data_IF_039142005833
#
_entry.id   IF_039142005833
#
_cell.length_a   1.000
_cell.length_b   1.000
_cell.length_c   1.000
_cell.angle_alpha   90.00
_cell.angle_beta   90.00
_cell.angle_gamma   90.00
#
_symmetry.space_group_name_H-M   'P 1'
#
loop_
_entity.id
_entity.type
_entity.pdbx_description
1 polymer ?
#
# COMPACT_ATOMS: atom_id res chain seq x y z
N UNK A 1 20.29 -9.41 -3.99
CA UNK A 1 20.28 -9.46 -2.00
C UNK A 1 18.73 -8.64 -1.68
N UNK A 2 18.46 -7.60 -2.23
CA UNK A 2 16.88 -7.48 -1.98
C UNK A 2 15.79 -8.33 -2.16
N UNK A 3 15.59 -8.71 -2.62
CA UNK A 3 14.67 -10.21 -2.94
C UNK A 3 14.63 -11.16 -1.65
N UNK A 4 15.59 -11.41 -1.24
CA UNK A 4 16.21 -11.98 -0.12
C UNK A 4 15.53 -11.35 1.41
N UNK A 5 15.89 -10.34 1.15
CA UNK A 5 16.01 -8.91 2.47
C UNK A 5 14.05 -9.02 2.58
N UNK A 6 13.65 -8.83 1.44
CA UNK A 6 11.54 -8.96 1.72
C UNK A 6 11.34 -10.13 1.91
N UNK A 7 11.72 -11.16 1.82
CA UNK A 7 11.67 -12.33 1.65
C UNK A 7 11.80 -12.44 3.57
N UNK A 8 12.44 -12.28 3.78
CA UNK A 8 12.99 -12.69 5.40
C UNK A 8 12.09 -11.36 6.24
N UNK A 9 12.18 -10.44 6.02
CA UNK A 9 11.18 -9.03 6.51
C UNK A 9 9.78 -9.94 6.87
N UNK A 10 9.30 -10.09 5.09
CA UNK A 10 7.95 -11.12 5.48
C UNK A 10 7.17 -12.37 5.89
N UNK A 11 8.84 -12.87 5.96
CA UNK A 11 8.52 -14.36 6.06
C UNK A 11 7.85 -14.59 7.80
N UNK A 12 9.51 -13.66 8.70
CA UNK A 12 9.69 -13.34 9.93
C UNK A 12 8.58 -13.07 10.21
N UNK A 13 7.84 -12.34 9.84
CA UNK A 13 6.34 -11.58 10.03
C UNK A 13 5.29 -12.26 10.33
N UNK A 14 5.10 -12.92 9.41
CA UNK A 14 4.26 -13.68 9.01
C UNK A 14 4.63 -14.81 10.05
N UNK A 15 5.95 -15.90 9.97
CA UNK A 15 6.08 -16.61 10.67
C UNK A 15 5.87 -16.11 12.54
N UNK A 16 5.97 -15.40 12.86
CA UNK A 16 5.99 -14.94 13.83
C UNK A 16 4.47 -14.57 14.41
N UNK A 17 4.24 -13.97 13.65
CA UNK A 17 2.01 -13.55 13.62
C UNK A 17 1.58 -15.42 13.98
N UNK A 18 2.01 -16.13 13.00
CA UNK A 18 1.38 -17.70 13.45
C UNK A 18 1.73 -18.53 14.52
N UNK A 19 3.30 -18.45 15.30
CA UNK A 19 3.81 -18.73 16.13
C UNK A 19 2.70 -18.32 17.52
N UNK A 20 2.78 -16.54 17.60
CA UNK A 20 2.17 -15.78 18.68
C UNK A 20 0.41 -16.05 18.45
N UNK A 21 -0.03 -16.76 17.21
CA UNK A 21 -1.67 -17.17 17.33
C UNK A 21 -1.54 -18.55 17.59
N UNK A 22 -0.50 -18.99 17.74
CA UNK A 22 -0.65 -20.90 17.93
C UNK A 22 -0.30 -21.05 19.09
N UNK A 23 0.64 -20.07 20.06
CA UNK A 23 1.09 -19.95 21.64
C UNK A 23 0.04 -19.67 22.31
N UNK A 24 -0.37 -18.44 21.72
CA UNK A 24 -1.23 -17.88 22.41
C UNK A 24 -3.36 -17.82 22.18
N UNK A 25 -4.03 -18.53 21.08
CA UNK A 25 -4.68 -19.20 21.11
C UNK A 25 -5.81 -17.91 20.32
N UNK A 26 -6.76 -18.03 19.19
CA UNK A 26 -7.80 -16.97 18.68
C UNK A 26 -8.50 -16.36 18.99
N UNK A 27 -9.21 -16.92 20.11
CA UNK A 27 -9.83 -15.81 21.52
C UNK A 27 -9.57 -14.88 22.08
N UNK A 28 -8.11 -15.02 22.49
CA UNK A 28 -7.33 -14.35 23.14
C UNK A 28 -7.12 -12.76 22.28
N UNK A 29 -6.43 -13.52 21.44
CA UNK A 29 -6.05 -12.27 20.07
C UNK A 29 -7.15 -11.72 19.92
N UNK A 30 -8.37 -11.99 19.41
CA UNK A 30 -9.62 -11.53 19.20
C UNK A 30 -10.35 -10.24 20.25
N UNK A 31 -9.69 -10.87 21.49
CA UNK A 31 -10.49 -9.72 22.57
C UNK A 31 -9.73 -8.79 22.57
N UNK A 32 -8.36 -8.80 22.27
CA UNK A 32 -7.23 -8.01 22.27
C UNK A 32 -7.11 -7.05 21.12
N UNK A 33 -8.21 -7.30 20.10
CA UNK A 33 -7.97 -6.70 18.33
C UNK A 33 -8.01 -5.36 18.59
N UNK A 34 -8.76 -4.45 19.37
CA UNK A 34 -9.02 -3.15 19.25
C UNK A 34 -7.48 -2.26 19.55
N UNK A 35 -7.04 -3.40 20.62
CA UNK A 35 -5.81 -3.29 21.39
C UNK A 35 -4.73 -2.91 20.14
N UNK A 36 -4.59 -4.07 19.76
CA UNK A 36 -3.53 -4.25 18.24
C UNK A 36 -3.71 -3.40 17.23
N UNK A 37 -5.26 -3.12 17.00
CA UNK A 37 -5.65 -2.44 15.76
C UNK A 37 -4.94 -0.54 16.45
N UNK A 38 -5.16 -0.44 17.24
CA UNK A 38 -4.35 0.70 17.77
C UNK A 38 -2.76 1.06 17.80
N UNK A 39 -2.25 -0.06 18.39
CA UNK A 39 -0.91 -0.21 18.26
C UNK A 39 -0.22 -0.14 16.91
N UNK A 40 -0.46 -0.89 15.85
CA UNK A 40 -0.64 -1.30 14.82
C UNK A 40 -0.59 0.38 14.11
N UNK A 41 -1.85 1.23 14.24
CA UNK A 41 -2.31 2.25 13.84
C UNK A 41 -1.05 3.41 14.19
N UNK A 42 -0.63 3.32 15.25
CA UNK A 42 0.53 4.30 15.93
C UNK A 42 1.53 4.04 15.36
N UNK A 43 2.40 2.86 14.84
CA UNK A 43 3.20 2.26 14.46
C UNK A 43 3.58 2.58 13.06
N UNK A 44 2.44 2.30 12.45
CA UNK A 44 2.56 3.06 11.15
C UNK A 44 2.67 4.35 10.76
N UNK A 45 1.70 5.19 11.43
CA UNK A 45 2.03 6.24 11.98
C UNK A 45 3.42 7.33 11.90
N UNK A 46 3.71 6.39 13.18
CA UNK A 46 5.53 6.59 13.42
C UNK A 46 6.49 6.07 12.59
N UNK A 47 6.43 5.14 11.58
CA UNK A 47 6.99 4.59 10.50
C UNK A 47 6.99 5.59 8.96
N UNK A 48 5.44 6.39 9.02
CA UNK A 48 5.35 7.12 8.27
C UNK A 48 5.85 8.22 8.40
N UNK A 49 6.20 9.00 9.27
CA UNK A 49 6.68 10.16 9.50
C UNK A 49 8.37 9.96 9.35
N UNK A 50 8.15 8.99 10.13
CA UNK A 50 10.18 8.59 9.84
C UNK A 50 10.44 8.42 8.39
N UNK A 51 10.06 7.55 7.27
CA UNK A 51 9.77 7.66 5.80
C UNK A 51 9.92 8.92 5.37
N UNK A 52 8.94 9.70 5.36
CA UNK A 52 8.70 11.14 5.14
C UNK A 52 9.53 12.25 5.42
N UNK A 53 10.64 11.78 6.54
CA UNK A 53 11.55 13.05 6.93
C UNK A 53 12.19 13.70 6.31
N UNK A 54 12.75 12.92 4.49
CA UNK A 54 13.58 13.31 3.57
C UNK A 54 12.83 14.19 3.03
N UNK A 55 10.97 14.15 2.12
CA UNK A 55 10.42 14.52 1.17
C UNK A 55 10.24 16.02 1.81
N UNK A 56 10.53 16.67 2.07
CA UNK A 56 9.99 18.46 2.99
C UNK A 56 11.11 19.04 2.27
N UNK A 57 12.19 18.74 2.96
CA UNK A 57 13.57 19.40 2.63
C UNK A 57 13.83 18.98 1.09
N UNK A 58 13.60 18.03 0.45
CA UNK A 58 14.05 18.02 -0.93
C UNK A 58 12.49 18.57 -1.87
N UNK A 59 11.67 18.93 -1.33
CA UNK A 59 10.72 19.59 -1.78
C UNK A 59 11.17 20.74 -2.01
N UNK A 60 12.15 22.09 -1.14
CA UNK A 60 12.43 23.10 -0.25
C UNK A 60 13.17 22.86 -1.73
N UNK A 61 14.55 21.68 -1.76
CA UNK A 61 15.86 22.43 -2.58
C UNK A 61 15.37 21.79 -4.19
N UNK A 62 14.51 20.63 -4.32
CA UNK A 62 14.22 20.76 -6.26
C UNK A 62 12.99 20.72 -6.14
N UNK A 63 12.24 21.68 -6.01
CA UNK A 63 10.67 21.81 -6.20
C UNK A 63 10.25 20.83 -7.60
N UNK A 64 10.55 21.10 -8.51
CA UNK A 64 10.34 20.99 -9.75
C UNK A 64 10.06 19.38 -10.13
N UNK A 65 11.12 18.75 -9.16
CA UNK A 65 11.56 17.00 -9.36
C UNK A 65 10.86 16.39 -8.47
N UNK A 66 10.82 17.30 -7.45
CA UNK A 66 9.81 16.42 -6.04
C UNK A 66 8.36 16.46 -6.36
N UNK A 67 7.89 17.71 -7.58
CA UNK A 67 6.60 17.67 -7.79
C UNK A 67 6.05 16.80 -8.77
N UNK A 68 7.39 16.78 -9.65
CA UNK A 68 7.05 15.70 -10.75
C UNK A 68 7.52 14.30 -10.05
N UNK A 69 7.62 13.70 -9.19
CA UNK A 69 7.97 12.87 -8.49
C UNK A 69 6.40 12.28 -7.29
N UNK A 70 5.76 13.21 -7.26
CA UNK A 70 4.67 12.79 -6.39
C UNK A 70 3.45 12.77 -7.29
N UNK A 71 3.77 13.94 -8.13
CA UNK A 71 2.41 13.83 -9.28
C UNK A 71 2.85 12.27 -9.96
N UNK A 72 3.88 12.06 -10.50
CA UNK A 72 3.97 10.51 -11.05
C UNK A 72 3.53 9.45 -10.50
N UNK A 73 3.88 9.39 -8.70
CA UNK A 73 3.79 8.27 -8.50
C UNK A 73 2.05 8.19 -7.69
N UNK A 74 1.30 9.59 -7.81
CA UNK A 74 0.29 9.30 -7.60
C UNK A 74 -0.64 9.03 -8.84
N UNK A 75 -0.10 9.45 -9.97
CA UNK A 75 -0.58 9.05 -11.68
C UNK A 75 -0.45 7.37 -11.93
N UNK A 76 0.98 7.00 -11.19
CA UNK A 76 0.78 5.20 -11.35
C UNK A 76 0.46 4.72 -10.41
N UNK A 77 0.09 5.23 -9.11
CA UNK A 77 -1.38 4.87 -8.23
C UNK A 77 -2.79 4.53 -9.02
N UNK A 78 -3.10 5.82 -9.67
CA UNK A 78 -4.18 5.76 -9.68
C UNK A 78 -4.46 4.57 -11.31
N UNK A 79 -3.51 4.70 -11.86
CA UNK A 79 -3.45 3.64 -13.11
C UNK A 79 -3.35 2.40 -13.00
N UNK A 80 -2.53 1.90 -11.70
CA UNK A 80 -2.79 0.25 -10.99
C UNK A 80 -3.89 0.23 -10.35
N UNK A 81 -4.60 1.57 -9.98
CA UNK A 81 -6.14 1.09 -9.35
C UNK A 81 -7.28 0.90 -10.52
N UNK A 82 -6.99 1.83 -12.00
CA UNK A 82 -7.48 1.64 -12.69
C UNK A 82 -7.42 -0.21 -13.32
N UNK A 83 -6.36 -0.10 -13.93
CA UNK A 83 -5.82 -1.55 -14.22
C UNK A 83 -6.53 -2.78 -13.65
N UNK A 84 -6.54 -2.52 -12.05
CA UNK A 84 -7.05 -3.24 -11.00
C UNK A 84 -8.47 -3.77 -11.70
N UNK A 85 -9.68 -2.68 -11.66
CA UNK A 85 -10.40 -2.30 -11.80
C UNK A 85 -10.90 -3.26 -13.18
N UNK A 86 -10.00 -3.06 -14.10
CA UNK A 86 -10.46 -3.27 -15.39
C UNK A 86 -10.20 -4.85 -15.53
N UNK A 87 -8.93 -5.41 -15.55
CA UNK A 87 -8.55 -6.37 -14.99
C UNK A 87 -9.95 -7.48 -14.42
N UNK A 88 -9.88 -6.86 -13.73
CA UNK A 88 -11.45 -8.06 -13.11
C UNK A 88 -12.91 -7.68 -13.57
N UNK A 89 -13.02 -6.65 -14.27
CA UNK A 89 -14.09 -6.44 -14.96
C UNK A 89 -14.39 -6.72 -16.91
N UNK A 90 -12.91 -6.72 -17.53
CA UNK A 90 -12.84 -6.78 -18.79
C UNK A 90 -13.13 -9.38 -18.70
N UNK A 91 -13.88 -9.27 -19.51
CA UNK A 91 -14.48 -10.38 -20.12
C UNK A 91 -13.23 -11.21 -20.09
N UNK A 92 -11.95 -11.12 -20.57
CA UNK A 92 -11.01 -11.98 -20.88
C UNK A 92 -10.55 -12.76 -19.54
N UNK A 93 -10.30 -12.20 -18.63
CA UNK A 93 -9.70 -12.41 -17.28
C UNK A 93 -11.45 -12.69 -16.30
N UNK A 94 -12.18 -11.58 -16.08
CA UNK A 94 -13.07 -12.08 -15.33
C UNK A 94 -13.93 -13.29 -15.58
N UNK A 95 -14.92 -12.94 -16.64
CA UNK A 95 -15.79 -13.81 -17.87
C UNK A 95 -15.42 -15.20 -18.15
N UNK A 96 -14.05 -15.70 -18.28
CA UNK A 96 -13.77 -16.98 -19.00
C UNK A 96 -12.78 -17.64 -17.82
N UNK A 97 -12.35 -17.39 -16.53
CA UNK A 97 -11.54 -18.07 -15.85
C UNK A 97 -12.88 -17.53 -14.10
N UNK A 98 -13.56 -16.57 -13.81
CA UNK A 98 -13.88 -16.60 -12.55
C UNK A 98 -15.40 -16.17 -12.76
N UNK A 99 -15.92 -16.19 -14.05
CA UNK A 99 -17.42 -15.48 -13.85
C UNK A 99 -18.25 -14.46 -13.94
N UNK A 100 -19.34 -14.00 -13.89
CA UNK A 100 -19.61 -12.51 -13.43
C UNK A 100 -18.84 -11.74 -12.21
N UNK A 101 -17.65 -11.35 -12.07
CA UNK A 101 -17.58 -10.53 -11.00
C UNK A 101 -18.23 -9.78 -10.31
N UNK A 102 -18.23 -9.47 -9.16
CA UNK A 102 -19.22 -8.46 -8.37
C UNK A 102 -18.28 -7.09 -8.54
N UNK A 103 -19.29 -6.06 -8.62
CA UNK A 103 -18.70 -4.44 -8.92
C UNK A 103 -17.41 -4.42 -7.31
N UNK A 104 -17.97 -4.81 -6.38
CA UNK A 104 -17.43 -4.78 -4.92
C UNK A 104 -15.87 -5.08 -4.61
N UNK A 105 -15.99 -6.41 -5.59
CA UNK A 105 -14.70 -7.27 -6.06
C UNK A 105 -13.90 -6.47 -6.84
N UNK A 106 -14.05 -6.23 -7.63
CA UNK A 106 -13.43 -5.21 -8.77
C UNK A 106 -12.98 -3.68 -8.27
N UNK A 107 -13.47 -3.26 -7.31
CA UNK A 107 -13.41 -2.40 -6.35
C UNK A 107 -12.81 -2.59 -5.55
N UNK A 108 -12.46 -3.64 -4.74
CA UNK A 108 -11.36 -4.34 -3.64
C UNK A 108 -10.05 -4.66 -4.57
N UNK A 109 -9.96 -4.88 -5.63
CA UNK A 109 -8.86 -5.52 -6.57
C UNK A 109 -8.15 -4.35 -6.89
N UNK A 110 -8.85 -3.28 -7.84
CA UNK A 110 -8.37 -1.59 -7.90
C UNK A 110 -7.81 -1.09 -6.86
N UNK A 111 -8.19 -1.34 -5.47
CA UNK A 111 -7.38 -0.36 -4.16
C UNK A 111 -6.42 -1.21 -3.32
N UNK A 112 -6.13 -2.37 -3.76
CA UNK A 112 -4.99 -3.01 -3.71
C UNK A 112 -4.10 -3.35 -4.68
N UNK A 113 -4.18 -2.94 -5.99
CA UNK A 113 -3.25 -2.74 -6.87
C UNK A 113 -2.61 -1.90 -7.23
N UNK A 114 -3.39 -0.40 -6.42
CA UNK A 114 -2.74 0.49 -6.28
C UNK A 114 -1.71 0.75 -4.98
N UNK A 115 -2.81 0.48 -4.11
CA UNK A 115 -1.97 0.73 -2.73
C UNK A 115 -1.00 -0.55 -2.17
N UNK A 116 0.38 -0.39 -2.49
CA UNK A 116 1.34 -1.22 -2.55
C UNK A 116 2.13 -0.69 -1.13
N UNK A 117 2.59 -1.23 -0.65
CA UNK A 117 3.56 -1.48 0.64
C UNK A 117 5.04 -0.78 0.13
N UNK A 118 5.36 0.74 -0.27
CA UNK A 118 6.39 1.19 -0.22
C UNK A 118 7.42 1.32 0.72
N UNK A 119 6.90 1.30 1.90
CA UNK A 119 7.15 1.42 3.07
C UNK A 119 8.51 0.23 3.44
N UNK A 120 8.11 -1.12 2.98
CA UNK A 120 8.39 -2.24 2.72
C UNK A 120 9.60 -2.82 1.75
N UNK A 121 9.39 -1.80 0.36
CA UNK A 121 10.22 -1.99 -0.73
C UNK A 121 10.95 -0.93 0.12
N UNK A 122 11.09 0.40 0.09
CA UNK A 122 12.08 1.20 0.85
C UNK A 122 12.91 0.40 1.63
N UNK A 123 12.30 -0.25 2.74
CA UNK A 123 13.59 -1.08 3.49
C UNK A 123 13.86 -2.04 3.22
N UNK A 124 13.58 -2.72 1.73
CA UNK A 124 14.49 -3.30 1.19
C UNK A 124 15.63 -2.68 0.61
N UNK A 125 15.24 -1.64 -0.33
CA UNK A 125 16.52 -0.73 -1.03
C UNK A 125 17.49 -0.01 -0.40
N UNK A 126 16.84 0.43 0.77
CA UNK A 126 17.48 1.55 1.53
C UNK A 126 19.22 1.07 1.52
N UNK A 127 19.80 2.20 1.82
CA UNK A 127 21.55 1.49 1.63
C UNK A 127 22.20 1.33 0.39
N UNK A 128 20.91 0.75 -0.61
CA UNK A 128 21.46 0.12 -1.83
C UNK A 128 21.55 0.73 -2.91
N UNK A 129 20.89 1.87 -3.19
CA UNK A 129 20.20 2.51 -4.53
C UNK A 129 20.74 4.07 -4.39
N UNK A 130 20.36 4.68 -5.39
CA UNK A 130 20.35 6.15 -5.67
C UNK A 130 19.30 7.09 -4.82
N UNK A 131 19.84 7.91 -3.98
CA UNK A 131 18.86 8.81 -2.79
C UNK A 131 18.05 9.63 -3.68
N UNK A 132 17.49 9.74 -5.00
CA UNK A 132 16.59 10.12 -5.59
C UNK A 132 15.52 9.02 -5.57
N UNK A 133 15.53 7.54 -5.60
CA UNK A 133 14.93 6.81 -5.86
C UNK A 133 14.31 6.32 -5.01
N UNK A 134 15.08 6.60 -3.65
CA UNK A 134 14.40 6.68 -1.97
C UNK A 134 13.72 7.37 -1.80
N UNK A 135 13.75 8.80 -1.96
CA UNK A 135 12.77 9.96 -2.58
C UNK A 135 11.86 9.85 -3.04
N UNK A 136 11.93 9.38 -4.42
CA UNK A 136 10.62 9.05 -4.84
C UNK A 136 9.57 7.89 -4.23
N UNK A 137 10.41 7.05 -4.19
CA UNK A 137 9.35 5.68 -2.91
C UNK A 137 9.16 6.19 -1.74
N UNK A 138 9.78 7.52 -1.09
CA UNK A 138 9.36 7.96 0.28
C UNK A 138 8.07 8.81 -0.48
N UNK A 139 8.30 9.58 -1.45
CA UNK A 139 7.18 10.45 -2.07
C UNK A 139 5.70 9.34 -2.38
N UNK A 140 5.95 8.25 -3.02
CA UNK A 140 5.12 7.61 -3.31
C UNK A 140 4.32 6.93 -2.31
N UNK A 141 4.51 7.30 -0.55
CA UNK A 141 3.83 7.22 0.48
C UNK A 141 2.39 8.14 0.30
N UNK A 142 2.46 9.48 0.02
CA UNK A 142 1.26 10.65 0.07
C UNK A 142 0.41 10.04 -1.06
N UNK A 143 0.41 9.19 -2.29
CA UNK A 143 -1.32 8.26 -2.86
C UNK A 143 -1.78 7.70 -1.92
N UNK A 144 -1.29 7.09 -0.43
CA UNK A 144 -1.72 6.03 0.59
C UNK A 144 -2.85 7.08 0.74
N UNK A 145 -2.75 8.22 1.08
CA UNK A 145 -3.38 9.37 1.93
C UNK A 145 -4.16 10.14 1.19
N UNK A 146 -4.04 10.34 -0.10
CA UNK A 146 -4.69 11.69 -0.91
C UNK A 146 -5.66 10.43 -2.17
N UNK A 147 -4.94 9.01 -2.06
CA UNK A 147 -6.15 8.08 -3.32
C UNK A 147 -7.36 8.01 -2.61
N UNK A 148 -7.80 7.92 -1.35
CA UNK A 148 -9.00 7.65 -0.77
C UNK A 148 -9.75 8.71 -0.90
N UNK A 149 -9.12 10.44 -1.20
CA UNK A 149 -10.23 11.27 -1.15
C UNK A 149 -10.40 11.68 -2.07
N UNK A 150 -10.06 10.88 -3.45
CA UNK A 150 -10.28 11.10 -4.88
C UNK A 150 -11.07 9.87 -4.69
N UNK A 151 -11.20 8.74 -4.59
CA UNK A 151 -11.81 7.32 -5.16
C UNK A 151 -12.82 6.92 -3.78
N UNK A 152 -12.94 7.68 -2.51
CA UNK A 152 -14.22 7.14 -1.79
C UNK A 152 -15.53 7.65 -2.64
N UNK A 153 -15.94 8.80 -3.31
CA UNK A 153 -16.69 9.29 -3.72
C UNK A 153 -17.23 8.41 -5.06
N UNK A 154 -16.78 7.66 -6.03
CA UNK A 154 -16.51 6.64 -7.14
C UNK A 154 -17.15 5.49 -6.11
N UNK A 155 -16.62 5.32 -4.69
CA UNK A 155 -16.76 3.91 -4.38
C UNK A 155 -18.45 4.06 -3.64
N UNK A 156 -18.60 5.42 -3.16
CA UNK A 156 -20.05 5.50 -2.40
C UNK A 156 -20.79 5.37 -3.70
N UNK A 157 -20.72 5.68 -5.08
CA UNK A 157 -21.85 5.59 -6.09
C UNK A 157 -21.99 4.58 -6.40
N UNK A 158 -21.06 3.45 -6.33
CA UNK A 158 -21.26 1.94 -6.93
C UNK A 158 -21.71 1.19 -6.48
N UNK A 159 -21.64 1.46 -4.54
CA UNK A 159 -22.55 0.43 -3.90
C UNK A 159 -23.78 1.23 -3.61
N UNK A 160 -24.47 2.11 -4.23
CA UNK A 160 -25.56 2.94 -4.20
C UNK A 160 -26.38 2.15 -5.22
N UNK A 161 -25.60 1.87 -6.28
CA UNK A 161 -26.36 1.33 -7.53
C UNK A 161 -26.34 -0.30 -7.58
#
# INVERSE_FOLDING_TARGET
MTALRLAVMIGASFGGAFLVTALIGRPRIRRAAPAIDTAITLLVAAVGLAVMHGVGPALVAAPGFMTLAILSTLALNLALQATGFAVFGFAIFGFAILGPVPVQARLSAALVSGNRNMILLLAAISGQGDRPLELIMAAGQLPLYLSPLIVAPLYRRARSR
#
